data_IF_413496796971
#
_entry.id   IF_413496796971
#
_cell.length_a   1.000
_cell.length_b   1.000
_cell.length_c   1.000
_cell.angle_alpha   90.00
_cell.angle_beta   90.00
_cell.angle_gamma   90.00
#
_symmetry.space_group_name_H-M   'P 1'
#
loop_
_entity.id
_entity.type
_entity.pdbx_description
1 polymer ?
#
# COMPACT_ATOMS: atom_id res chain seq x y z
N UNK A 1 -4.10 -44.05 -46.89
CA UNK A 1 -4.15 -43.89 -46.18
C UNK A 1 -3.01 -43.04 -45.10
N UNK A 2 -2.85 -41.45 -45.05
CA UNK A 2 -1.87 -40.84 -44.33
C UNK A 2 -2.34 -39.79 -43.35
N UNK A 3 -2.12 -40.24 -42.67
CA UNK A 3 -1.76 -39.74 -41.01
C UNK A 3 -1.55 -37.87 -40.67
N UNK A 4 -2.32 -37.24 -41.42
CA UNK A 4 -1.90 -36.12 -40.60
C UNK A 4 -1.80 -35.52 -39.35
N UNK A 5 -1.01 -36.27 -38.66
CA UNK A 5 -0.57 -35.13 -37.32
C UNK A 5 0.01 -33.72 -37.08
N UNK A 6 -1.22 -32.92 -36.87
CA UNK A 6 -0.80 -31.74 -36.62
C UNK A 6 0.15 -31.72 -35.36
N UNK A 7 1.39 -30.67 -35.68
CA UNK A 7 2.15 -30.75 -34.59
C UNK A 7 1.39 -29.07 -34.33
N UNK A 8 0.96 -29.10 -33.16
CA UNK A 8 0.46 -27.92 -32.21
C UNK A 8 1.47 -27.24 -31.87
N UNK A 9 2.18 -25.73 -32.54
CA UNK A 9 2.92 -25.37 -31.87
C UNK A 9 2.97 -24.81 -30.23
N UNK A 10 3.83 -25.58 -29.22
CA UNK A 10 3.57 -25.66 -28.07
C UNK A 10 4.22 -23.95 -27.17
N UNK A 11 3.69 -22.50 -27.24
CA UNK A 11 3.77 -21.78 -26.97
C UNK A 11 4.61 -21.68 -25.40
N UNK A 12 5.53 -21.09 -25.51
CA UNK A 12 6.60 -21.51 -24.01
C UNK A 12 5.28 -20.55 -23.44
N UNK A 13 5.08 -21.11 -22.02
CA UNK A 13 4.58 -20.43 -21.04
C UNK A 13 5.78 -19.74 -20.50
N UNK A 14 6.23 -18.17 -20.15
CA UNK A 14 7.06 -17.63 -19.48
C UNK A 14 6.55 -17.05 -18.30
N UNK A 15 6.68 -16.91 -16.78
CA UNK A 15 6.53 -16.36 -15.52
C UNK A 15 6.56 -14.60 -16.02
N UNK A 16 6.00 -14.08 -16.21
CA UNK A 16 5.87 -11.73 -16.64
C UNK A 16 5.86 -11.75 -14.94
N UNK A 17 7.43 -11.86 -14.51
CA UNK A 17 7.46 -10.92 -13.02
C UNK A 17 6.82 -9.61 -12.99
N UNK A 18 5.14 -9.41 -12.42
CA UNK A 18 4.73 -8.57 -11.72
C UNK A 18 5.28 -7.46 -10.95
N UNK A 19 4.35 -5.93 -11.31
CA UNK A 19 5.52 -5.12 -10.95
C UNK A 19 5.31 -4.49 -9.52
N UNK A 20 5.98 -4.30 -8.83
CA UNK A 20 5.06 -3.49 -7.23
C UNK A 20 4.57 -3.24 -7.56
N UNK A 21 3.16 -2.92 -5.99
CA UNK A 21 2.62 -2.37 -5.67
C UNK A 21 2.74 -1.73 -4.65
N UNK A 22 2.65 -0.16 -5.08
CA UNK A 22 3.18 0.97 -4.20
C UNK A 22 2.09 0.82 -3.04
N UNK A 23 2.76 0.78 -1.77
CA UNK A 23 2.02 0.34 -0.75
C UNK A 23 1.16 1.79 -0.27
N UNK A 24 1.60 3.05 -1.03
CA UNK A 24 0.87 4.07 -0.70
C UNK A 24 -0.10 4.74 -1.50
N UNK A 25 -0.36 3.75 -2.90
CA UNK A 25 -1.09 3.77 -4.08
C UNK A 25 -2.47 2.80 -2.89
N UNK A 26 -3.55 3.92 -2.72
CA UNK A 26 -4.87 3.41 -2.58
C UNK A 26 -5.70 2.72 -2.91
N UNK A 27 -5.53 2.38 -4.40
CA UNK A 27 -6.01 1.86 -5.36
C UNK A 27 -5.77 0.17 -5.21
N UNK A 28 -4.18 -0.08 -4.20
CA UNK A 28 -3.97 -1.50 -3.67
C UNK A 28 -4.73 -2.16 -2.37
N UNK A 29 -5.66 -1.00 -1.85
CA UNK A 29 -5.88 -1.66 -1.05
C UNK A 29 -7.88 -1.75 -0.68
N UNK A 30 -8.36 -2.89 -0.01
CA UNK A 30 -9.56 -2.44 0.28
C UNK A 30 -9.38 -2.23 1.70
N UNK A 31 -10.70 -1.01 1.95
CA UNK A 31 -11.18 -0.27 3.18
C UNK A 31 -11.89 -1.18 3.62
N UNK A 32 -12.23 -1.31 4.66
CA UNK A 32 -13.07 -2.21 5.32
C UNK A 32 -13.83 -1.78 6.76
N UNK A 33 -14.66 -1.55 7.23
CA UNK A 33 -14.68 -1.47 9.01
C UNK A 33 -15.99 -2.04 9.17
N UNK A 34 -15.81 -2.76 10.48
CA UNK A 34 -16.62 -3.91 10.54
C UNK A 34 -17.47 -5.24 9.77
N UNK A 35 -16.46 -5.48 8.89
CA UNK A 35 -16.37 -6.22 7.51
C UNK A 35 -17.37 -5.66 6.35
N UNK A 36 -17.83 -4.49 6.73
CA UNK A 36 -18.56 -4.18 5.29
C UNK A 36 -16.82 -2.75 4.61
N UNK A 37 -17.10 -3.04 3.29
CA UNK A 37 -16.40 -2.20 2.25
C UNK A 37 -17.18 -0.81 2.14
N UNK A 38 -15.59 -0.11 2.94
CA UNK A 38 -16.36 1.17 3.22
C UNK A 38 -15.88 2.12 1.50
N UNK A 39 -17.02 2.29 1.09
CA UNK A 39 -16.26 3.70 -0.31
C UNK A 39 -18.02 4.59 -0.38
N UNK A 40 -17.61 5.47 -1.08
CA UNK A 40 -16.30 6.55 -1.52
C UNK A 40 -15.92 6.79 0.09
N UNK A 41 -14.01 6.84 -0.22
CA UNK A 41 -13.39 7.08 0.63
C UNK A 41 -12.78 8.25 0.76
N UNK A 42 -12.40 9.00 1.44
CA UNK A 42 -10.88 9.99 0.62
C UNK A 42 -9.62 9.78 0.74
N UNK A 43 -8.78 9.70 -0.38
CA UNK A 43 -7.84 9.18 -0.93
C UNK A 43 -6.42 9.01 -0.09
N UNK A 44 -7.01 9.86 1.18
CA UNK A 44 -5.90 9.27 2.39
C UNK A 44 -6.15 8.27 3.35
N UNK A 45 -7.81 8.22 2.62
CA UNK A 45 -7.71 6.94 3.82
C UNK A 45 -8.31 5.73 3.15
N UNK A 46 -7.80 5.51 1.68
CA UNK A 46 -7.57 4.30 1.14
C UNK A 46 -6.28 3.59 1.63
N UNK A 47 -4.98 3.85 2.11
CA UNK A 47 -4.00 3.93 2.24
C UNK A 47 -3.87 3.10 4.19
N UNK A 48 -3.31 2.34 4.56
CA UNK A 48 -3.43 1.62 5.97
C UNK A 48 -2.80 3.19 6.20
N UNK A 49 -3.10 3.55 7.66
CA UNK A 49 -2.51 4.70 8.69
C UNK A 49 -2.35 3.84 9.94
N UNK A 50 -1.66 4.79 10.87
CA UNK A 50 -1.12 4.57 12.15
C UNK A 50 -2.59 3.79 13.12
N UNK A 51 -3.46 3.92 12.65
CA UNK A 51 -4.77 3.60 13.50
C UNK A 51 -5.49 1.70 12.79
N UNK A 52 -4.88 1.75 11.73
CA UNK A 52 -5.44 0.76 10.80
C UNK A 52 -4.69 -0.28 11.14
N UNK A 53 -5.39 -1.90 10.74
CA UNK A 53 -5.04 -3.01 10.55
C UNK A 53 -4.75 -3.18 9.04
N UNK A 54 -3.33 -2.87 8.61
CA UNK A 54 -3.27 -3.70 7.32
C UNK A 54 -3.35 -5.41 7.36
N UNK A 55 -3.91 -5.91 6.45
CA UNK A 55 -4.22 -6.94 6.04
C UNK A 55 -3.25 -7.66 4.99
N UNK A 56 -2.32 -8.45 4.83
CA UNK A 56 -1.85 -9.13 3.50
C UNK A 56 -1.74 -10.81 3.45
N UNK A 57 -2.68 -10.90 2.85
CA UNK A 57 -3.89 -12.41 2.69
C UNK A 57 -2.73 -13.56 2.24
N UNK A 58 -2.95 -14.36 3.00
CA UNK A 58 -1.77 -15.73 2.91
C UNK A 58 -1.43 -16.19 1.23
N UNK A 59 -2.97 -15.55 0.66
CA UNK A 59 -3.46 -15.85 -0.76
C UNK A 59 -2.66 -15.63 -1.74
N UNK A 60 -2.45 -14.37 -1.48
CA UNK A 60 -1.62 -13.21 -2.28
C UNK A 60 0.01 -13.18 -2.29
N UNK A 61 -0.17 -13.36 -3.73
CA UNK A 61 1.21 -13.35 -4.15
C UNK A 61 1.83 -12.05 -4.92
N UNK A 62 0.95 -10.86 -4.19
CA UNK A 62 1.49 -9.63 -4.44
C UNK A 62 2.74 -9.45 -4.04
N UNK A 63 3.62 -8.52 -4.90
CA UNK A 63 4.94 -7.75 -4.21
C UNK A 63 4.79 -6.08 -3.83
N UNK A 64 5.18 -6.32 -3.01
CA UNK A 64 4.97 -4.73 -2.30
C UNK A 64 5.98 -4.10 -2.18
N UNK A 65 5.75 -2.34 -2.84
CA UNK A 65 6.72 -1.32 -2.86
C UNK A 65 6.73 -0.41 -1.57
N UNK A 66 7.68 -0.56 -1.01
CA UNK A 66 7.74 0.39 0.68
C UNK A 66 8.54 1.43 -0.25
N UNK A 67 7.86 2.19 -0.53
CA UNK A 67 8.69 3.85 -1.30
C UNK A 67 8.99 5.05 -0.12
N UNK A 68 8.17 4.86 1.30
CA UNK A 68 8.67 5.47 2.14
C UNK A 68 8.69 5.03 3.87
N UNK A 69 8.77 5.22 4.49
CA UNK A 69 8.66 5.35 6.13
C UNK A 69 6.90 5.08 6.23
N UNK A 70 6.25 3.56 6.79
CA UNK A 70 5.08 3.27 6.71
C UNK A 70 4.68 3.22 8.87
N UNK A 71 3.70 3.44 8.76
CA UNK A 71 3.01 4.08 10.32
C UNK A 71 2.07 3.26 10.06
N UNK A 72 1.80 1.95 10.45
CA UNK A 72 0.21 1.14 10.71
C UNK A 72 -0.20 1.08 12.57
N UNK A 73 -1.44 0.63 12.94
CA UNK A 73 -1.71 0.23 14.01
C UNK A 73 -1.35 -1.29 14.34
N UNK A 74 -1.45 -1.82 13.51
CA UNK A 74 -0.98 -3.50 12.98
C UNK A 74 -0.86 -3.72 11.97
N UNK A 75 -0.16 -5.06 11.51
CA UNK A 75 -0.11 -6.13 10.24
C UNK A 75 -0.41 -7.51 10.48
N UNK A 76 -1.24 -7.77 9.89
CA UNK A 76 -1.44 -9.38 10.25
C UNK A 76 -1.02 -9.76 8.18
N UNK A 77 -0.30 -10.75 8.22
CA UNK A 77 0.94 -10.91 7.38
C UNK A 77 0.28 -12.68 7.07
N UNK A 78 -0.32 -13.23 6.00
CA UNK A 78 -0.36 -14.70 5.88
C UNK A 78 -1.01 -15.19 7.43
N UNK A 79 -2.01 -14.49 7.78
CA UNK A 79 -2.73 -14.57 9.08
C UNK A 79 -2.33 -14.54 10.14
N UNK A 80 -0.99 -14.13 9.84
CA UNK A 80 -0.25 -13.93 11.39
C UNK A 80 -0.38 -12.65 11.91
N UNK A 81 -0.16 -12.64 13.19
CA UNK A 81 -0.11 -10.88 13.66
C UNK A 81 1.43 -10.79 13.79
N UNK A 82 2.09 -9.74 13.01
CA UNK A 82 3.25 -9.83 13.06
C UNK A 82 3.73 -8.10 13.70
N UNK A 83 4.94 -7.90 14.59
CA UNK A 83 5.30 -6.99 15.28
C UNK A 83 6.26 -5.98 14.60
N UNK A 84 6.98 -4.99 15.06
CA UNK A 84 8.26 -4.51 14.77
C UNK A 84 9.41 -5.62 14.12
N UNK A 85 9.56 -6.38 15.20
CA UNK A 85 11.41 -6.72 15.65
C UNK A 85 10.64 -7.73 14.81
N UNK A 86 10.25 -8.89 14.50
CA UNK A 86 9.61 -9.82 13.49
C UNK A 86 9.66 -8.91 12.10
N UNK A 87 8.75 -8.19 11.26
CA UNK A 87 8.61 -7.39 10.25
C UNK A 87 9.63 -7.13 10.26
N UNK A 88 10.56 -6.07 10.55
CA UNK A 88 12.22 -4.80 9.98
C UNK A 88 13.22 -5.84 10.54
N UNK A 89 13.23 -6.91 11.29
CA UNK A 89 14.42 -7.22 12.08
C UNK A 89 14.38 -8.77 11.36
N UNK A 90 13.37 -9.56 10.74
CA UNK A 90 13.77 -10.76 10.16
C UNK A 90 12.92 -10.90 9.03
N UNK A 91 11.86 -10.65 8.65
CA UNK A 91 11.13 -10.63 7.33
C UNK A 91 11.87 -9.89 6.47
N UNK A 92 12.12 -8.46 6.43
CA UNK A 92 12.65 -7.53 5.35
C UNK A 92 14.70 -8.28 5.08
N UNK A 93 14.73 -8.86 5.85
CA UNK A 93 16.34 -9.71 5.40
C UNK A 93 16.26 -10.46 5.08
N UNK A 94 15.24 -11.02 4.94
CA UNK A 94 15.00 -12.78 4.75
C UNK A 94 15.05 -12.59 3.33
N UNK A 95 15.40 -13.83 2.63
CA UNK A 95 14.88 -14.24 0.54
C UNK A 95 13.53 -14.40 0.99
N UNK A 96 12.67 -14.92 1.83
CA UNK A 96 11.19 -14.58 1.40
C UNK A 96 10.64 -13.12 0.91
N UNK A 97 11.30 -12.74 2.12
CA UNK A 97 10.68 -10.96 2.20
C UNK A 97 11.07 -10.78 1.33
N UNK A 98 12.33 -10.63 0.90
CA UNK A 98 12.68 -9.61 -0.38
C UNK A 98 11.98 -10.12 -1.48
N UNK A 99 11.65 -11.35 -1.81
CA UNK A 99 10.27 -11.64 -3.05
C UNK A 99 9.41 -10.99 -2.80
N UNK A 100 8.59 -10.69 -1.48
CA UNK A 100 7.10 -10.33 -1.40
C UNK A 100 7.52 -8.55 -1.07
N UNK A 101 8.30 -8.17 -0.38
CA UNK A 101 8.62 -6.40 -0.20
C UNK A 101 9.41 -6.07 -0.97
N UNK A 102 9.46 -5.16 -1.75
CA UNK A 102 10.49 -4.05 -2.96
C UNK A 102 10.76 -2.59 -1.33
N UNK A 103 12.23 -2.41 -1.09
CA UNK A 103 12.38 -1.08 -0.40
C UNK A 103 12.52 -0.07 -1.74
N UNK A 104 12.45 1.06 -1.91
CA UNK A 104 13.05 1.84 -2.76
C UNK A 104 14.17 2.28 -2.12
N UNK A 105 15.55 2.93 -3.08
CA UNK A 105 16.66 2.92 -3.02
C UNK A 105 17.13 4.34 -1.73
N UNK A 106 16.84 4.68 -1.01
CA UNK A 106 16.30 5.70 -0.02
C UNK A 106 16.01 4.46 1.28
N UNK A 107 15.40 3.53 1.36
CA UNK A 107 14.86 2.57 2.71
C UNK A 107 15.95 1.23 2.51
N UNK A 108 16.91 1.02 1.14
CA UNK A 108 18.04 0.03 1.34
C UNK A 108 19.25 0.07 1.08
N UNK A 109 19.96 -0.77 1.30
CA UNK A 109 21.52 -0.98 0.77
C UNK A 109 21.48 -2.48 0.12
N UNK A 110 22.55 -2.49 -1.00
CA UNK A 110 22.92 -3.54 -1.77
C UNK A 110 24.21 -4.13 -0.81
N UNK A 111 23.68 -5.30 -0.02
CA UNK A 111 24.71 -6.30 0.09
C UNK A 111 25.24 -7.68 -0.65
N UNK A 112 26.33 -7.89 -1.30
CA UNK A 112 26.83 -8.99 -2.09
C UNK A 112 27.15 -9.83 -1.23
N UNK A 113 26.32 -11.62 -1.12
CA UNK A 113 27.41 -12.33 -0.57
C UNK A 113 27.00 -13.56 -0.92
N UNK A 114 28.18 -13.95 -1.77
CA UNK A 114 28.31 -15.09 -2.21
C UNK A 114 27.86 -15.38 -4.14
N UNK A 115 28.21 -14.33 -4.48
CA UNK A 115 27.25 -13.68 -5.73
C UNK A 115 25.91 -13.16 -5.90
N UNK A 116 25.64 -13.59 -4.53
CA UNK A 116 23.71 -12.67 -4.64
C UNK A 116 23.55 -11.29 -4.04
N UNK A 117 22.77 -10.73 -4.51
CA UNK A 117 22.56 -9.77 -3.99
C UNK A 117 21.39 -9.49 -3.04
N UNK A 118 21.28 -9.12 -1.63
CA UNK A 118 20.58 -8.88 -1.09
C UNK A 118 20.40 -7.42 -0.82
N UNK A 119 18.65 -6.61 -0.82
CA UNK A 119 18.36 -5.80 -0.07
C UNK A 119 17.79 -5.67 1.56
N UNK A 120 18.97 -5.15 1.86
CA UNK A 120 18.96 -4.58 2.96
C UNK A 120 18.50 -3.30 3.80
N UNK A 121 17.37 -3.00 4.48
CA UNK A 121 17.13 -2.25 5.09
C UNK A 121 18.33 -1.15 5.63
N UNK A 122 18.18 -0.10 5.55
CA UNK A 122 18.93 0.95 6.18
C UNK A 122 18.29 1.66 7.16
N UNK A 123 17.47 1.30 7.70
CA UNK A 123 16.57 1.72 9.01
C UNK A 123 15.66 0.43 9.94
N UNK A 124 16.03 0.72 11.28
CA UNK A 124 15.67 -0.38 11.96
C UNK A 124 13.75 0.02 12.11
N UNK A 125 13.15 1.00 11.58
CA UNK A 125 11.96 1.27 11.33
C UNK A 125 11.22 1.57 10.22
N UNK A 126 11.93 0.70 9.12
CA UNK A 126 11.11 0.88 7.83
C UNK A 126 9.56 0.55 8.09
N UNK A 127 9.12 -0.14 8.38
CA UNK A 127 7.77 0.06 9.19
C UNK A 127 7.66 -0.26 10.34
N UNK A 128 6.92 1.20 11.04
CA UNK A 128 6.23 1.36 12.59
C UNK A 128 5.15 0.61 12.59
N UNK A 129 4.94 -0.39 13.02
CA UNK A 129 3.48 -1.27 13.75
C UNK A 129 3.20 -0.55 15.09
N UNK A 130 2.42 0.39 15.51
CA UNK A 130 2.37 1.38 16.65
C UNK A 130 1.58 0.64 17.79
N UNK A 131 0.78 -0.68 17.83
CA UNK A 131 -0.10 -1.71 18.23
C UNK A 131 -0.73 -0.92 18.31
N UNK A 132 -2.40 -1.71 18.86
CA UNK A 132 -3.65 -1.79 18.93
C UNK A 132 -3.56 -0.48 20.37
N UNK A 133 -3.57 0.50 19.66
CA UNK A 133 -3.79 1.36 21.03
C UNK A 133 -5.44 1.68 21.48
N UNK A 134 -5.81 0.80 22.27
CA UNK A 134 -7.16 0.96 22.98
C UNK A 134 -7.29 2.07 24.08
N UNK A 135 -6.66 3.23 23.33
CA UNK A 135 -7.17 4.90 23.88
C UNK A 135 -8.09 5.19 23.25
N UNK A 136 -9.25 4.71 23.45
CA UNK A 136 -10.65 5.54 23.50
C UNK A 136 -10.68 6.95 23.63
N UNK A 137 -10.35 7.30 22.37
CA UNK A 137 -10.68 8.79 21.99
C UNK A 137 -12.02 8.96 21.90
N UNK A 138 -13.04 9.69 22.79
CA UNK A 138 -13.76 10.49 22.09
C UNK A 138 -14.27 11.28 21.17
N UNK A 139 -13.16 11.63 20.51
CA UNK A 139 -12.97 11.88 19.23
C UNK A 139 -12.55 11.11 18.01
N UNK A 140 -12.95 11.30 16.59
CA UNK A 140 -12.13 10.75 16.24
C UNK A 140 -10.66 11.12 16.12
N UNK A 141 -9.93 10.31 15.33
CA UNK A 141 -7.93 10.73 15.17
C UNK A 141 -7.90 11.46 13.47
N UNK A 142 -7.23 12.29 13.65
CA UNK A 142 -6.21 12.30 12.31
C UNK A 142 -5.58 11.73 11.56
N UNK A 143 -6.12 11.21 10.83
CA UNK A 143 -5.15 9.95 9.90
C UNK A 143 -3.53 10.57 9.59
N UNK A 144 -2.74 9.97 9.95
CA UNK A 144 -1.29 10.25 9.54
C UNK A 144 -1.05 10.53 8.35
N UNK A 145 -1.59 9.35 7.68
CA UNK A 145 -1.21 10.02 5.88
C UNK A 145 -1.69 11.22 5.63
N UNK A 146 -2.16 12.13 6.45
CA UNK A 146 -2.40 13.70 6.10
C UNK A 146 -0.91 14.82 6.16
N UNK A 147 -0.02 13.89 6.51
CA UNK A 147 1.52 14.12 6.90
C UNK A 147 1.87 14.83 5.51
N UNK A 148 2.40 15.75 4.50
CA UNK A 148 2.56 16.66 3.45
C UNK A 148 3.39 15.47 2.77
N UNK A 149 4.27 14.71 3.16
CA UNK A 149 5.00 14.06 2.56
C UNK A 149 4.69 12.76 1.65
N UNK A 150 3.81 12.10 2.72
CA UNK A 150 2.71 10.69 2.53
C UNK A 150 1.77 11.13 1.92
N UNK A 151 0.84 12.25 1.91
CA UNK A 151 -0.30 12.57 1.25
C UNK A 151 0.53 13.20 -0.29
N UNK A 152 1.44 13.96 -0.24
CA UNK A 152 1.68 13.57 -1.73
C UNK A 152 2.35 12.85 -2.49
N UNK A 153 2.76 11.72 -2.11
CA UNK A 153 2.87 10.29 -2.56
C UNK A 153 2.11 9.54 -3.01
N UNK A 154 0.93 9.42 -2.19
CA UNK A 154 -0.19 9.03 -2.08
C UNK A 154 -1.10 10.05 -3.52
N UNK A 155 -0.81 10.89 -3.61
CA UNK A 155 -1.42 11.77 -4.72
C UNK A 155 -0.66 11.54 -5.88
N UNK A 156 0.73 11.27 -5.95
CA UNK A 156 1.74 10.81 -7.17
C UNK A 156 0.92 9.62 -7.87
N UNK A 157 0.16 8.35 -7.25
CA UNK A 157 -0.75 7.13 -7.62
C UNK A 157 -1.86 8.14 -8.30
N UNK A 158 -2.72 9.05 -8.45
CA UNK A 158 -3.87 9.61 -8.65
C UNK A 158 -3.71 10.26 -9.91
N UNK A 159 -4.37 9.93 -11.30
CA UNK A 159 -4.19 11.13 -12.20
C UNK A 159 -5.86 11.58 -11.88
N UNK A 160 -5.56 12.88 -11.75
CA UNK A 160 -6.85 13.81 -11.49
C UNK A 160 -7.76 14.09 -12.73
N UNK A 161 -9.26 13.95 -13.45
CA UNK A 161 -9.61 14.20 -14.09
C UNK A 161 -9.29 15.60 -14.74
N UNK A 162 -8.27 16.05 -15.50
CA UNK A 162 -8.92 17.57 -16.40
C UNK A 162 -9.71 18.27 -16.55
N UNK A 163 -11.05 17.12 -16.54
CA UNK A 163 -12.40 17.63 -16.83
C UNK A 163 -13.59 18.25 -15.96
N UNK A 164 -12.98 18.16 -14.58
CA UNK A 164 -13.66 18.07 -13.54
C UNK A 164 -14.19 19.84 -13.34
N UNK A 165 -13.48 20.47 -13.71
CA UNK A 165 -14.21 21.86 -13.73
C UNK A 165 -15.20 22.25 -14.97
N UNK A 166 -14.79 21.56 -16.12
CA UNK A 166 -16.08 21.44 -16.96
C UNK A 166 -17.32 20.95 -16.55
N UNK A 167 -17.23 20.41 -15.46
CA UNK A 167 -18.84 19.79 -14.27
C UNK A 167 -19.37 20.19 -13.58
N UNK A 168 -19.06 21.44 -13.09
CA UNK A 168 -19.42 22.23 -11.98
C UNK A 168 -19.29 23.80 -12.03
N UNK A 169 -19.94 24.87 -11.63
CA UNK A 169 -19.53 26.24 -11.80
C UNK A 169 -18.30 26.43 -10.73
N UNK A 170 -18.21 25.77 -9.95
CA UNK A 170 -16.96 25.50 -8.57
C UNK A 170 -16.95 24.35 -8.25
N UNK A 171 -15.17 24.02 -8.46
CA UNK A 171 -14.76 22.72 -7.54
C UNK A 171 -14.11 23.10 -6.31
N UNK A 172 -13.82 22.25 -5.47
CA UNK A 172 -12.87 22.67 -4.52
C UNK A 172 -12.22 20.80 -4.69
N UNK A 173 -11.15 20.98 -3.40
CA UNK A 173 -10.47 19.93 -2.53
C UNK A 173 -10.51 19.61 -0.99
N UNK A 174 -11.12 18.65 -0.54
CA UNK A 174 -11.54 18.17 0.73
C UNK A 174 -9.91 17.57 0.76
N UNK A 175 -9.71 18.37 2.43
CA UNK A 175 -8.90 17.72 3.02
C UNK A 175 -8.32 16.16 3.10
N UNK A 176 -7.39 15.63 2.53
CA UNK A 176 -7.25 14.11 2.30
C UNK A 176 -7.52 13.76 1.03
N UNK A 177 -7.87 15.07 0.02
CA UNK A 177 -7.85 14.31 -1.02
C UNK A 177 -6.83 14.98 -2.06
N UNK A 178 -6.61 14.15 -3.37
CA UNK A 178 -5.79 14.74 -4.51
C UNK A 178 -6.25 15.45 -5.57
N UNK A 179 -7.35 14.75 -5.59
CA UNK A 179 -8.07 15.90 -6.98
C UNK A 179 -9.06 16.63 -6.59
N UNK A 180 -9.53 17.80 -7.83
CA UNK A 180 -10.97 19.06 -7.64
C UNK A 180 -11.79 17.78 -7.32
N UNK A 181 -13.19 17.91 -6.55
CA UNK A 181 -14.17 17.64 -6.87
C UNK A 181 -15.50 18.66 -7.54
N UNK A 182 -16.29 17.99 -7.85
CA UNK A 182 -17.88 19.09 -7.65
C UNK A 182 -18.51 18.10 -6.39
N UNK A 183 -19.24 18.98 -5.87
CA UNK A 183 -19.79 18.95 -4.49
C UNK A 183 -19.83 19.48 -3.29
N UNK A 184 -20.66 19.51 -2.29
CA UNK A 184 -20.70 20.66 -0.97
C UNK A 184 -19.54 19.85 0.29
N UNK A 185 -19.18 20.35 1.01
CA UNK A 185 -18.23 19.80 2.16
C UNK A 185 -19.71 20.36 3.48
N UNK A 186 -19.83 19.29 4.23
CA UNK A 186 -20.22 20.12 5.71
C UNK A 186 -19.61 19.51 6.80
N UNK A 187 -19.10 20.73 7.26
CA UNK A 187 -18.25 20.44 8.33
C UNK A 187 -18.92 20.52 9.90
N UNK A 188 -19.52 19.24 10.46
CA UNK A 188 -20.07 19.03 11.78
C UNK A 188 -19.21 19.76 12.30
N UNK A 189 -19.39 20.53 13.31
CA UNK A 189 -18.59 21.50 13.96
C UNK A 189 -19.33 20.88 15.04
N UNK A 190 -19.06 20.03 16.29
CA UNK A 190 -19.58 20.03 17.58
C UNK A 190 -19.35 20.98 18.45
#
# INVERSE_FOLDING_TARGET
MSNNIKVETISEVYFKQSPSLGFYNGSNWLVSKDGILWRPALHVLQVPSSQDTAIIPSDSGARILLEDFVTIGALILAGQAINNDTFNGLLLRSIEGQFQFDLAPKLKYVRSIDGINYQWHNFKNTVTITGETMEKYTVGQLNSNLEAEKLALICSYRQCQSTTASKCSRTFRPIGHCCEICGNIENQID
#
